data_IF_883240386910
#
_entry.id   IF_883240386910
#
_cell.length_a   1.000
_cell.length_b   1.000
_cell.length_c   1.000
_cell.angle_alpha   90.00
_cell.angle_beta   90.00
_cell.angle_gamma   90.00
#
_symmetry.space_group_name_H-M   'P 1'
#
loop_
_entity.id
_entity.type
_entity.pdbx_description
1 polymer ?
#
# COMPACT_ATOMS: atom_id res chain seq x y z
N UNK A 1 27.63 14.78 -5.59
CA UNK A 1 27.58 14.33 -6.51
C UNK A 1 25.89 13.55 -6.91
N UNK A 2 25.61 12.98 -8.20
CA UNK A 2 24.40 12.79 -8.47
C UNK A 2 23.97 11.17 -8.21
N UNK A 3 25.35 10.70 -7.87
CA UNK A 3 25.15 8.95 -7.90
C UNK A 3 24.33 8.91 -6.09
N UNK A 4 25.13 9.62 -5.15
CA UNK A 4 24.68 9.73 -3.52
C UNK A 4 23.34 10.07 -3.35
N UNK A 5 22.91 10.72 -4.49
CA UNK A 5 21.04 11.36 -4.26
C UNK A 5 20.50 10.50 -4.45
N UNK A 6 20.61 9.21 -5.96
CA UNK A 6 19.96 8.21 -6.10
C UNK A 6 20.12 6.83 -5.39
N UNK A 7 21.54 6.60 -5.15
CA UNK A 7 21.25 5.51 -4.38
C UNK A 7 20.41 5.75 -2.44
N UNK A 8 20.59 6.94 -2.41
CA UNK A 8 19.80 7.07 -1.19
C UNK A 8 18.13 6.85 -1.08
N UNK A 9 17.96 7.15 -2.61
CA UNK A 9 16.60 7.16 -2.84
C UNK A 9 16.18 5.84 -2.63
N UNK A 10 17.05 5.00 -3.68
CA UNK A 10 16.68 3.61 -4.28
C UNK A 10 16.57 3.09 -2.52
N UNK A 11 17.38 3.49 -1.75
CA UNK A 11 17.37 2.22 -0.14
C UNK A 11 16.45 2.90 0.79
N UNK A 12 15.45 3.78 0.85
CA UNK A 12 14.42 4.30 1.38
C UNK A 12 12.98 4.61 0.93
N UNK A 13 13.31 4.00 -0.68
CA UNK A 13 11.79 4.69 -0.86
C UNK A 13 10.28 3.70 -0.68
N UNK A 14 11.05 2.41 -0.34
CA UNK A 14 10.03 1.58 0.49
C UNK A 14 8.98 1.38 1.61
N UNK A 15 8.09 1.07 1.14
CA UNK A 15 7.24 1.13 2.28
C UNK A 15 7.68 0.20 3.80
N UNK A 16 7.58 0.09 4.51
CA UNK A 16 7.89 -0.72 6.16
C UNK A 16 7.32 -0.51 6.85
N UNK A 17 5.67 -0.57 6.96
CA UNK A 17 5.18 -0.87 8.04
C UNK A 17 4.25 0.46 8.14
N UNK A 18 2.99 0.22 8.53
CA UNK A 18 2.42 1.32 9.27
C UNK A 18 3.08 2.02 10.03
N UNK A 19 3.62 1.57 11.14
CA UNK A 19 4.11 3.00 12.04
C UNK A 19 5.71 3.24 11.76
N UNK A 20 6.18 3.00 10.81
CA UNK A 20 7.61 3.29 10.20
C UNK A 20 7.16 4.58 9.45
N UNK A 21 8.34 5.49 9.11
CA UNK A 21 8.25 6.50 8.61
C UNK A 21 9.35 6.42 7.65
N UNK A 22 9.28 7.13 6.52
CA UNK A 22 9.82 6.98 4.76
C UNK A 22 10.13 7.99 4.25
N UNK A 23 10.84 9.06 5.48
CA UNK A 23 11.48 10.12 4.97
C UNK A 23 11.87 10.40 3.43
N UNK A 24 11.83 11.16 2.30
CA UNK A 24 12.77 11.53 1.48
C UNK A 24 13.34 12.87 1.69
N UNK A 25 14.67 12.91 1.13
CA UNK A 25 15.54 14.18 1.77
C UNK A 25 15.48 15.29 0.36
N UNK A 26 15.00 14.66 -0.56
CA UNK A 26 15.06 15.94 -2.22
C UNK A 26 13.80 15.76 -2.60
N UNK A 27 13.10 16.89 -3.45
CA UNK A 27 12.22 16.31 -4.09
C UNK A 27 11.74 15.81 -5.18
N UNK A 28 13.37 15.43 -6.06
CA UNK A 28 13.33 14.30 -6.24
C UNK A 28 12.98 12.69 -5.82
N UNK A 29 12.98 12.95 -4.86
CA UNK A 29 13.18 11.04 -4.09
C UNK A 29 11.81 11.62 -3.52
N UNK A 30 10.64 12.42 -3.02
CA UNK A 30 9.47 12.97 -2.82
C UNK A 30 8.69 12.43 -4.24
N UNK A 31 9.02 12.57 -5.48
CA UNK A 31 8.05 12.60 -6.50
C UNK A 31 8.15 11.36 -7.02
N UNK A 32 9.53 10.81 -6.69
CA UNK A 32 9.84 9.40 -7.23
C UNK A 32 8.83 8.29 -6.09
N UNK A 33 8.87 8.57 -4.90
CA UNK A 33 8.59 7.74 -3.90
C UNK A 33 6.98 7.87 -4.11
N UNK A 34 6.36 9.35 -4.35
CA UNK A 34 4.47 9.25 -4.92
C UNK A 34 4.26 8.15 -5.80
N UNK A 35 5.16 8.65 -6.70
CA UNK A 35 4.88 7.62 -7.90
C UNK A 35 4.70 6.51 -7.75
N UNK A 36 5.81 5.47 -6.73
CA UNK A 36 5.79 4.14 -6.36
C UNK A 36 4.56 3.95 -5.18
N UNK A 37 4.17 4.83 -4.85
CA UNK A 37 2.74 4.19 -3.96
C UNK A 37 1.56 4.76 -5.08
N UNK A 38 1.53 5.44 -5.82
CA UNK A 38 0.44 5.60 -6.73
C UNK A 38 0.44 4.37 -7.18
N UNK A 39 1.24 3.82 -7.74
CA UNK A 39 1.38 2.48 -8.57
C UNK A 39 0.39 1.37 -7.63
N UNK A 40 0.60 1.68 -6.50
CA UNK A 40 0.24 0.83 -5.37
C UNK A 40 -1.08 0.34 -4.81
N UNK A 41 -1.74 1.76 -5.59
CA UNK A 41 -3.27 1.84 -5.08
C UNK A 41 -4.45 2.05 -6.42
N UNK A 42 -5.59 2.09 -5.87
CA UNK A 42 -6.31 1.82 -7.20
C UNK A 42 -7.03 0.56 -7.89
N UNK A 43 -7.53 0.60 -9.14
CA UNK A 43 -7.99 -0.46 -10.05
C UNK A 43 -6.57 -1.79 -9.69
N UNK A 44 -5.32 -0.99 -10.28
CA UNK A 44 -3.92 -1.94 -10.62
C UNK A 44 -3.72 -2.03 -9.09
N UNK A 45 -3.69 -0.89 -8.40
CA UNK A 45 -2.84 -1.91 -7.18
C UNK A 45 -3.52 -3.05 -6.48
N UNK A 46 -4.84 -2.72 -6.75
CA UNK A 46 -6.19 -4.16 -6.30
C UNK A 46 -5.41 -4.98 -6.91
N UNK A 47 -5.53 -5.30 -8.56
CA UNK A 47 -5.03 -6.02 -9.18
C UNK A 47 -3.79 -7.39 -8.91
N UNK A 48 -2.58 -6.08 -8.55
CA UNK A 48 -1.22 -6.40 -8.35
C UNK A 48 -1.60 -7.37 -6.89
N UNK A 49 -2.05 -6.69 -6.03
CA UNK A 49 -2.07 -7.33 -4.83
C UNK A 49 -2.81 -8.47 -4.57
N UNK A 50 -3.86 -8.72 -5.10
CA UNK A 50 -4.49 -10.00 -5.71
C UNK A 50 -3.52 -10.97 -6.31
N UNK A 51 -3.05 -10.68 -7.09
CA UNK A 51 -1.95 -11.69 -7.95
C UNK A 51 -0.74 -11.77 -7.03
N UNK A 52 -0.05 -11.09 -6.08
CA UNK A 52 0.66 -11.13 -5.50
C UNK A 52 0.76 -12.11 -4.52
N UNK A 53 -0.77 -12.11 -4.05
CA UNK A 53 -1.07 -13.02 -2.64
C UNK A 53 -1.67 -14.64 -3.52
N UNK A 54 -1.93 -14.45 -4.49
CA UNK A 54 -1.98 -15.44 -5.37
C UNK A 54 -0.71 -16.53 -4.90
N UNK A 55 0.22 -15.60 -6.24
CA UNK A 55 1.49 -16.35 -5.90
C UNK A 55 2.48 -16.90 -4.68
N UNK A 56 2.07 -16.12 -3.14
CA UNK A 56 2.40 -16.52 -2.31
C UNK A 56 1.69 -17.35 -1.59
N UNK A 57 0.19 -17.79 -2.06
CA UNK A 57 -0.19 -19.21 -1.72
C UNK A 57 -1.47 -18.54 -0.66
N UNK A 58 -1.39 -16.91 -0.97
CA UNK A 58 -2.48 -16.49 0.66
C UNK A 58 -4.10 -16.37 0.23
N UNK A 59 -4.74 -16.47 1.69
CA UNK A 59 -6.06 -15.93 1.38
C UNK A 59 -6.64 -15.06 0.75
N UNK A 60 -7.49 -14.77 -0.28
CA UNK A 60 -8.14 -13.77 -0.58
C UNK A 60 -8.25 -12.92 0.60
N UNK A 61 -9.13 -13.47 1.63
CA UNK A 61 -9.94 -13.29 3.19
C UNK A 61 -10.39 -14.33 3.86
N UNK A 62 -10.17 -13.48 5.40
CA UNK A 62 -10.81 -14.66 6.38
C UNK A 62 -11.31 -13.90 7.36
N UNK A 63 -12.54 -13.80 7.67
CA UNK A 63 -12.98 -12.52 8.29
C UNK A 63 -12.51 -12.50 10.04
N UNK A 64 -12.02 -13.98 10.32
CA UNK A 64 -11.35 -13.78 11.87
C UNK A 64 -9.93 -13.49 12.11
N UNK A 65 -8.97 -13.28 10.60
CA UNK A 65 -7.90 -12.54 10.96
C UNK A 65 -7.99 -11.16 10.62
N UNK A 66 -7.78 -10.63 11.57
CA UNK A 66 -7.36 -8.90 11.75
C UNK A 66 -6.41 -8.28 11.15
N UNK A 67 -6.00 -7.45 10.66
CA UNK A 67 -5.13 -6.63 10.11
C UNK A 67 -4.09 -6.09 11.21
N UNK A 68 -2.84 -6.26 11.02
CA UNK A 68 -1.55 -6.00 11.98
C UNK A 68 -1.11 -4.49 11.31
N UNK A 69 -0.83 -3.34 12.19
CA UNK A 69 -0.43 -2.53 12.35
C UNK A 69 1.07 -2.61 12.32
N UNK A 70 1.90 -3.01 11.20
CA UNK A 70 3.36 -3.16 11.72
C UNK A 70 4.01 -2.00 11.93
N UNK A 71 4.78 -1.68 13.15
CA UNK A 71 5.72 -1.25 13.82
C UNK A 71 7.32 -1.26 13.49
N UNK A 72 7.58 -2.61 12.69
CA UNK A 72 8.69 -2.89 12.25
C UNK A 72 8.86 -2.90 10.59
N UNK A 73 9.91 -2.60 10.23
CA UNK A 73 9.97 -3.59 8.78
C UNK A 73 10.37 -4.94 8.57
N UNK A 74 10.88 -5.63 9.76
CA UNK A 74 11.00 -7.10 10.07
C UNK A 74 9.77 -7.51 9.86
N UNK A 75 8.77 -7.01 10.94
CA UNK A 75 7.39 -7.70 11.11
C UNK A 75 6.55 -7.23 9.86
N UNK A 76 6.82 -6.45 9.02
CA UNK A 76 5.62 -6.13 7.87
C UNK A 76 6.37 -7.57 6.54
N UNK A 77 7.81 -7.33 6.91
CA UNK A 77 8.21 -8.54 5.49
C UNK A 77 7.97 -10.02 6.08
N UNK A 78 7.69 -9.90 7.02
CA UNK A 78 6.98 -11.39 7.67
C UNK A 78 5.93 -11.54 7.72
N UNK A 79 4.92 -10.93 7.56
CA UNK A 79 3.64 -10.71 7.45
C UNK A 79 3.13 -11.89 6.34
N UNK A 80 2.23 -12.91 6.82
CA UNK A 80 1.43 -13.68 5.83
C UNK A 80 0.18 -13.60 6.38
N UNK A 81 -0.69 -12.52 6.52
CA UNK A 81 -1.85 -12.09 6.52
C UNK A 81 -2.31 -12.52 4.93
N UNK A 82 -3.74 -12.36 5.18
CA UNK A 82 -4.58 -12.87 3.93
C UNK A 82 -4.73 -11.49 3.07
N UNK A 83 -4.90 -11.58 1.86
CA UNK A 83 -5.02 -10.16 0.75
C UNK A 83 -5.57 -8.75 1.07
N UNK A 84 -6.71 -9.52 1.94
CA UNK A 84 -7.75 -8.03 2.25
C UNK A 84 -7.14 -7.13 3.46
N UNK A 85 -6.22 -7.86 4.54
CA UNK A 85 -5.38 -7.07 5.20
C UNK A 85 -4.27 -6.16 4.79
N UNK A 86 -3.74 -6.59 3.66
CA UNK A 86 -2.91 -5.35 3.53
C UNK A 86 -3.48 -4.75 2.71
N UNK A 87 -4.79 -4.27 2.41
CA UNK A 87 -5.47 -3.17 1.91
C UNK A 87 -5.39 -1.99 3.05
N UNK A 88 -5.67 -2.85 4.73
CA UNK A 88 -5.74 -2.03 5.47
C UNK A 88 -4.10 -2.04 6.00
N UNK A 89 -3.68 -2.89 6.20
CA UNK A 89 -2.06 -2.80 6.84
C UNK A 89 -1.55 -1.78 5.61
N UNK A 90 -1.27 -0.93 4.61
CA UNK A 90 -0.62 -0.57 3.74
C UNK A 90 -1.35 0.25 2.94
N UNK A 91 -2.15 -0.04 1.85
CA UNK A 91 -2.69 0.20 1.01
C UNK A 91 -3.40 1.80 0.99
N UNK A 92 -4.62 1.45 1.93
CA UNK A 92 -5.65 2.43 2.52
C UNK A 92 -4.58 3.56 3.54
N UNK A 93 -3.56 3.39 3.98
CA UNK A 93 -2.77 4.55 4.42
C UNK A 93 -2.02 5.27 3.55
N UNK A 94 -1.68 4.79 2.00
CA UNK A 94 -0.92 5.80 1.26
C UNK A 94 -1.20 6.87 0.86
N UNK A 95 -2.46 7.09 0.92
CA UNK A 95 -2.79 8.18 0.40
C UNK A 95 -2.98 9.39 1.32
N UNK A 96 -2.79 9.18 2.81
CA UNK A 96 -1.72 10.53 3.97
C UNK A 96 -0.59 10.12 3.84
N UNK A 97 -0.08 9.55 3.12
CA UNK A 97 2.04 9.59 3.04
C UNK A 97 2.46 9.95 1.59
N UNK A 98 1.36 10.75 1.03
CA UNK A 98 1.77 11.45 -0.53
C UNK A 98 2.87 12.79 0.00
N UNK A 99 3.76 13.19 -0.65
CA UNK A 99 4.33 13.95 -0.33
C UNK A 99 3.97 15.34 -0.98
N UNK A 100 3.69 15.55 -2.43
CA UNK A 100 3.50 16.58 -2.78
C UNK A 100 1.44 15.95 -3.20
N UNK A 101 1.27 17.82 -2.95
CA UNK A 101 -0.02 17.96 -3.68
C UNK A 101 -1.18 17.03 -4.99
N UNK A 102 -0.09 17.40 -5.84
CA UNK A 102 -0.47 16.21 -7.09
C UNK A 102 -0.90 15.09 -6.83
N UNK A 103 0.22 14.46 -6.39
CA UNK A 103 -0.07 12.90 -5.91
C UNK A 103 -1.22 12.89 -4.86
N UNK A 104 -1.29 13.73 -3.85
CA UNK A 104 -2.42 13.19 -2.74
C UNK A 104 -3.62 13.69 -3.56
N UNK A 105 -3.94 14.74 -4.77
CA UNK A 105 -5.12 14.89 -5.16
C UNK A 105 -5.24 13.35 -6.61
N UNK A 106 -4.40 12.95 -6.52
CA UNK A 106 -4.55 11.39 -7.58
C UNK A 106 -5.14 10.51 -6.85
N UNK A 107 -4.31 10.71 -5.59
CA UNK A 107 -4.62 9.50 -4.33
C UNK A 107 -5.77 9.57 -3.86
N UNK A 108 -6.42 10.62 -3.64
CA UNK A 108 -7.75 10.52 -3.12
C UNK A 108 -8.65 9.61 -4.31
N UNK A 109 -9.21 10.03 -5.37
CA UNK A 109 -9.66 8.85 -6.41
C UNK A 109 -8.92 7.69 -6.24
N UNK A 110 -7.96 7.16 -6.42
CA UNK A 110 -7.66 5.77 -6.24
C UNK A 110 -7.53 5.24 -4.86
N UNK A 111 -7.85 5.87 -3.70
CA UNK A 111 -8.33 5.62 -2.25
C UNK A 111 -10.05 5.09 -2.66
N UNK A 112 -10.72 6.14 -2.65
CA UNK A 112 -12.35 6.03 -2.84
C UNK A 112 -12.60 4.60 -3.59
N UNK A 113 -12.03 4.37 -4.73
CA UNK A 113 -12.47 3.46 -5.58
C UNK A 113 -11.90 2.29 -4.48
N UNK A 114 -10.52 1.93 -4.17
CA UNK A 114 -10.76 0.85 -2.98
C UNK A 114 -11.51 0.59 -1.83
N UNK A 115 -12.19 1.88 -1.33
CA UNK A 115 -13.03 1.34 -0.71
C UNK A 115 -14.44 1.10 -1.18
N UNK A 116 -14.83 1.79 -1.97
CA UNK A 116 -15.59 1.07 -3.07
C UNK A 116 -15.79 -0.30 -3.29
N UNK A 117 -14.60 -0.61 -3.61
CA UNK A 117 -14.39 -2.09 -3.87
C UNK A 117 -14.61 -2.92 -2.46
N UNK A 118 -13.91 -2.65 -1.44
CA UNK A 118 -14.03 -3.28 -0.34
C UNK A 118 -15.36 -3.56 -0.10
N UNK A 119 -16.12 -2.51 -0.51
CA UNK A 119 -17.37 -2.69 0.71
C UNK A 119 -18.08 -3.67 -0.88
N UNK A 120 -18.35 -3.95 -2.02
CA UNK A 120 -18.68 -4.41 -2.96
C UNK A 120 -18.15 -5.96 -2.30
N UNK A 121 -17.04 -6.15 -2.15
CA UNK A 121 -16.06 -7.19 -1.58
C UNK A 121 -17.02 -7.95 -0.58
N UNK A 122 -16.92 -7.36 0.24
CA UNK A 122 -17.87 -7.90 1.59
C UNK A 122 -19.12 -8.07 1.23
N UNK A 123 -20.02 -7.47 0.52
CA UNK A 123 -21.30 -7.61 0.64
C UNK A 123 -21.55 -8.80 -0.30
N UNK A 124 -20.79 -9.17 -1.57
CA UNK A 124 -20.47 -10.27 -2.26
C UNK A 124 -20.02 -11.74 -1.36
N UNK A 125 -19.49 -11.66 -0.40
CA UNK A 125 -18.77 -12.58 0.65
C UNK A 125 -19.73 -13.12 1.38
N UNK A 126 -20.29 -11.62 1.79
CA UNK A 126 -21.79 -12.01 3.07
C UNK A 126 -22.98 -12.10 2.17
N UNK A 127 -23.38 -12.88 1.23
CA UNK A 127 -24.23 -12.98 -0.50
C UNK A 127 -25.11 -11.94 0.16
N UNK A 128 -24.98 -10.72 0.00
CA UNK A 128 -26.14 -9.88 0.40
C UNK A 128 -26.25 -9.27 -0.78
N UNK A 129 -25.27 -9.16 -1.77
CA UNK A 129 -25.46 -8.41 -3.13
C UNK A 129 -24.92 -9.60 -4.39
#
# INVERSE_FOLDING_TARGET
EVIDPVVDIVATISYKGAGVATPMKTLEGKVVQDADRLDAIGAMGIARTFAYGGNKNRLMYHPDEKPVMHQSFDDYKKNTGHTINHFYEKLLLLKDRMNTTSARKMAEGRHQFMQTYLDQFYEEWDGKA
#
